data_IF_341391152619
#
_entry.id   IF_341391152619
#
_cell.length_a   1.000
_cell.length_b   1.000
_cell.length_c   1.000
_cell.angle_alpha   90.00
_cell.angle_beta   90.00
_cell.angle_gamma   90.00
#
_symmetry.space_group_name_H-M   'P 1'
#
loop_
_entity.id
_entity.type
_entity.pdbx_description
1 polymer ?
#
# COMPACT_ATOMS: atom_id res chain seq x y z
N UNK A 1 4.67 14.07 16.15
CA UNK A 1 6.17 14.07 15.00
C UNK A 1 6.49 12.24 15.05
N UNK A 2 7.12 11.78 13.90
CA UNK A 2 7.46 10.60 13.67
C UNK A 2 9.15 10.68 13.82
N UNK A 3 9.76 9.57 15.54
CA UNK A 3 11.16 10.38 15.51
C UNK A 3 11.92 8.60 14.86
N UNK A 4 12.86 8.54 14.79
CA UNK A 4 13.26 7.30 13.96
C UNK A 4 14.93 6.94 14.53
N UNK A 5 15.23 6.33 14.91
CA UNK A 5 16.67 6.37 15.63
C UNK A 5 17.29 5.21 14.97
N UNK A 6 18.43 5.47 14.37
CA UNK A 6 19.46 4.61 13.73
C UNK A 6 20.86 4.35 14.64
N UNK A 7 21.82 2.94 14.70
CA UNK A 7 22.42 2.59 15.20
C UNK A 7 23.85 2.66 14.26
N UNK A 8 24.79 2.83 14.38
CA UNK A 8 25.97 3.06 13.49
C UNK A 8 25.87 1.86 12.69
N UNK A 9 25.51 0.80 13.11
CA UNK A 9 25.02 -0.43 12.55
C UNK A 9 24.08 -0.27 10.98
N UNK A 10 23.35 0.09 11.40
CA UNK A 10 21.82 0.48 10.45
C UNK A 10 22.19 1.44 9.67
N UNK A 11 23.23 2.26 9.53
CA UNK A 11 23.25 3.44 9.47
C UNK A 11 24.35 2.88 7.90
N UNK A 12 24.91 1.66 8.28
CA UNK A 12 26.06 0.97 6.93
C UNK A 12 24.99 -0.05 5.85
N UNK A 13 23.46 -0.28 6.76
CA UNK A 13 22.91 -1.18 6.00
C UNK A 13 21.96 -0.08 5.42
N UNK A 14 21.64 0.78 5.55
CA UNK A 14 21.11 1.93 4.80
C UNK A 14 21.12 1.78 3.44
N UNK A 15 19.57 1.74 2.40
CA UNK A 15 19.38 1.79 1.33
C UNK A 15 18.29 2.43 0.71
N UNK A 16 18.85 2.84 -0.09
CA UNK A 16 17.04 3.20 -1.10
C UNK A 16 16.42 2.41 -1.70
N UNK A 17 15.08 2.28 -1.75
CA UNK A 17 14.09 1.57 -2.53
C UNK A 17 14.66 1.53 -3.92
N UNK A 18 14.65 0.58 -4.53
CA UNK A 18 15.41 0.04 -5.89
C UNK A 18 14.25 0.63 -6.90
N UNK A 19 13.18 0.87 -6.56
CA UNK A 19 11.93 2.00 -7.14
C UNK A 19 10.45 1.86 -6.37
N UNK A 20 9.43 2.44 -6.98
CA UNK A 20 7.92 1.69 -6.75
C UNK A 20 7.58 0.33 -6.14
N UNK A 21 7.32 -0.14 -5.00
CA UNK A 21 6.80 -1.06 -4.77
C UNK A 21 5.25 -1.30 -5.41
N UNK A 22 4.81 -2.71 -5.79
CA UNK A 22 3.72 -2.29 -6.29
C UNK A 22 2.62 -2.57 -5.29
N UNK A 23 2.66 -3.24 -4.62
CA UNK A 23 1.46 -3.44 -3.42
C UNK A 23 1.46 -1.96 -2.54
N UNK A 24 2.63 -1.38 -2.73
CA UNK A 24 2.45 0.25 -1.69
C UNK A 24 1.47 0.92 -2.53
N UNK A 25 1.88 1.09 -3.71
CA UNK A 25 1.18 2.07 -4.97
C UNK A 25 -0.38 1.54 -4.89
N UNK A 26 -0.57 -0.04 -4.24
CA UNK A 26 -1.92 -0.28 -4.90
C UNK A 26 -2.54 0.65 -3.75
N UNK A 27 -2.23 0.18 -2.34
CA UNK A 27 -2.65 0.68 -1.43
C UNK A 27 -2.58 1.85 -1.16
N UNK A 28 -1.71 3.27 -1.64
CA UNK A 28 -1.88 4.45 -1.49
C UNK A 28 -2.83 4.87 -2.05
N UNK A 29 -2.88 4.12 -3.74
CA UNK A 29 -3.68 4.88 -4.70
C UNK A 29 -5.34 3.98 -3.73
N UNK A 30 -5.33 3.33 -3.45
CA UNK A 30 -6.59 3.03 -3.13
C UNK A 30 -7.01 3.90 -1.88
N UNK A 31 -6.10 4.59 -0.72
CA UNK A 31 -6.58 5.37 0.01
C UNK A 31 -6.54 7.03 -0.65
N UNK A 32 -5.80 7.28 -1.49
CA UNK A 32 -6.42 8.06 -2.41
C UNK A 32 -7.51 8.37 -3.00
N UNK A 33 -7.96 7.04 -3.37
CA UNK A 33 -9.64 7.06 -3.91
C UNK A 33 -10.50 7.18 -3.09
N UNK A 34 -10.22 6.90 -1.70
CA UNK A 34 -11.50 7.26 -0.36
C UNK A 34 -11.13 8.56 0.03
N UNK A 35 -9.83 9.42 -0.37
CA UNK A 35 -9.78 10.79 0.70
C UNK A 35 -10.24 11.80 -0.72
N UNK A 36 -11.50 12.58 -0.06
CA UNK A 36 -12.04 13.84 -0.87
C UNK A 36 -11.59 14.62 -0.32
N UNK A 37 -10.63 15.11 0.80
CA UNK A 37 -9.41 16.18 0.67
C UNK A 37 -8.72 16.52 0.31
N UNK A 38 -7.90 15.58 -0.26
CA UNK A 38 -6.45 15.59 -1.34
C UNK A 38 -6.56 16.18 -2.30
N UNK A 39 -5.38 17.28 -2.58
CA UNK A 39 -5.52 18.48 -3.56
C UNK A 39 -6.53 17.90 -4.41
N UNK A 40 -7.45 19.08 -5.34
CA UNK A 40 -7.85 18.85 -6.76
C UNK A 40 -7.27 18.34 -7.94
N UNK A 41 -5.62 18.25 -8.17
CA UNK A 41 -5.08 17.71 -8.77
C UNK A 41 -5.74 15.87 -9.31
N UNK A 42 -5.81 15.34 -7.99
CA UNK A 42 -6.47 14.00 -8.34
C UNK A 42 -7.88 13.51 -8.33
N UNK A 43 -8.54 14.70 -8.92
CA UNK A 43 -9.94 14.45 -8.82
C UNK A 43 -10.49 13.85 -10.35
N UNK A 44 -9.60 14.25 -11.72
CA UNK A 44 -9.27 13.87 -12.76
C UNK A 44 -9.13 12.01 -12.63
N UNK A 45 -8.33 11.88 -12.15
CA UNK A 45 -7.81 10.22 -12.09
C UNK A 45 -9.13 9.57 -10.92
N UNK A 46 -9.61 10.12 -10.10
CA UNK A 46 -10.46 9.61 -9.08
C UNK A 46 -11.41 9.35 -9.73
N UNK A 47 -12.08 10.27 -10.42
CA UNK A 47 -13.84 9.73 -11.60
C UNK A 47 -13.17 9.16 -12.76
N UNK A 48 -11.49 8.78 -13.42
CA UNK A 48 -11.55 8.08 -14.19
C UNK A 48 -11.96 6.76 -13.91
N UNK A 49 -10.72 6.44 -12.31
CA UNK A 49 -10.69 4.80 -12.11
C UNK A 49 -12.30 4.65 -11.36
N UNK A 50 -13.26 5.59 -10.57
CA UNK A 50 -13.97 5.38 -10.77
C UNK A 50 -15.01 4.52 -11.46
N UNK A 51 -15.13 5.03 -12.18
CA UNK A 51 -15.89 4.58 -13.45
C UNK A 51 -15.84 3.00 -14.53
N UNK A 52 -13.83 3.33 -14.01
CA UNK A 52 -13.67 2.22 -14.85
C UNK A 52 -13.61 0.53 -13.97
N UNK A 53 -13.79 0.91 -12.40
CA UNK A 53 -13.86 -0.07 -11.55
C UNK A 53 -15.42 -0.29 -11.63
N UNK A 54 -16.42 0.07 -11.82
CA UNK A 54 -17.74 0.40 -12.34
C UNK A 54 -17.86 -0.55 -13.27
N UNK A 55 -17.23 -0.06 -14.33
CA UNK A 55 -17.53 -0.67 -15.72
C UNK A 55 -16.90 -2.51 -15.94
N UNK A 56 -15.79 -2.58 -14.71
CA UNK A 56 -14.87 -3.97 -14.70
C UNK A 56 -16.14 -4.63 -13.38
N UNK A 57 -17.07 -4.40 -12.93
CA UNK A 57 -18.09 -4.91 -11.82
C UNK A 57 -17.54 -4.80 -10.74
N UNK A 58 -16.08 -4.25 -10.51
CA UNK A 58 -15.30 -4.48 -8.97
C UNK A 58 -15.75 -3.33 -8.42
N UNK A 59 -16.74 -2.62 -8.44
CA UNK A 59 -17.37 -1.48 -7.42
C UNK A 59 -17.17 -1.89 -5.99
N UNK A 60 -18.31 -3.14 -5.74
CA UNK A 60 -18.01 -3.35 -4.18
C UNK A 60 -17.14 -4.57 -3.61
N UNK A 61 -16.38 -5.16 -4.22
CA UNK A 61 -15.17 -6.12 -4.29
C UNK A 61 -14.17 -4.71 -3.48
N UNK A 62 -13.60 -3.61 -4.22
CA UNK A 62 -13.06 -2.71 -3.61
C UNK A 62 -13.51 -1.48 -2.49
N UNK A 63 -14.79 -1.46 -2.34
CA UNK A 63 -15.81 -0.90 -1.38
C UNK A 63 -14.65 -1.89 -0.19
N UNK A 64 -15.17 -3.16 -0.04
CA UNK A 64 -14.89 -4.15 0.87
C UNK A 64 -13.40 -4.06 0.59
N UNK A 65 -12.74 -3.84 -0.18
CA UNK A 65 -11.36 -3.87 0.03
C UNK A 65 -10.79 -2.55 0.77
N UNK A 66 -11.44 -1.84 0.70
CA UNK A 66 -11.65 -0.32 1.31
C UNK A 66 -11.31 0.01 2.70
N UNK A 67 -11.96 -0.75 3.37
CA UNK A 67 -12.44 -1.28 4.79
C UNK A 67 -11.05 -2.00 5.46
N UNK A 68 -10.32 -2.51 4.96
CA UNK A 68 -8.80 -3.31 5.13
C UNK A 68 -7.87 -1.75 5.08
N UNK A 69 -8.39 -0.93 4.26
CA UNK A 69 -7.21 0.19 3.53
C UNK A 69 -7.85 1.39 4.44
N UNK A 70 -8.06 1.94 5.38
CA UNK A 70 -8.38 3.14 5.43
C UNK A 70 -7.55 4.39 5.16
N UNK A 71 -7.55 5.46 4.92
CA UNK A 71 -7.09 6.41 4.35
C UNK A 71 -6.12 7.06 5.75
N UNK A 72 -7.00 7.29 6.75
CA UNK A 72 -6.85 7.39 8.29
C UNK A 72 -6.35 6.34 9.32
N UNK A 73 -5.23 6.95 9.76
CA UNK A 73 -5.15 5.83 11.37
C UNK A 73 -4.45 4.34 10.78
N UNK A 74 -4.11 3.44 11.53
CA UNK A 74 -3.91 2.38 11.39
C UNK A 74 -4.49 1.10 10.63
N UNK A 75 -3.80 0.91 9.66
CA UNK A 75 -4.04 -0.33 8.61
C UNK A 75 -2.68 -1.34 8.56
N UNK A 76 -3.72 -2.35 8.54
CA UNK A 76 -2.46 -4.02 8.64
C UNK A 76 -1.60 -3.81 8.16
N UNK A 77 -0.26 -4.39 8.85
CA UNK A 77 1.23 -4.19 8.73
C UNK A 77 1.19 -5.40 7.08
N UNK A 78 0.54 -6.51 7.81
CA UNK A 78 0.99 -7.53 6.02
C UNK A 78 0.20 -7.28 4.64
N UNK A 79 -0.50 -6.22 4.47
CA UNK A 79 -0.56 -4.50 3.66
C UNK A 79 0.33 -4.40 3.22
N UNK A 80 1.68 -3.53 4.00
CA UNK A 80 2.37 -3.20 3.71
C UNK A 80 3.58 -3.96 2.74
N UNK A 81 4.38 -3.18 2.16
CA UNK A 81 5.87 -3.56 1.20
C UNK A 81 6.71 -4.29 1.77
N UNK A 82 7.22 -5.63 1.06
CA UNK A 82 8.00 -6.31 1.63
C UNK A 82 9.32 -5.64 1.36
N UNK A 83 10.08 -6.68 1.64
CA UNK A 83 11.57 -6.08 2.00
C UNK A 83 12.14 -6.06 0.65
N UNK A 84 11.63 -5.69 -0.75
CA UNK A 84 12.26 -6.28 -1.66
C UNK A 84 11.25 -6.55 -3.18
N UNK A 85 9.95 -6.61 -2.67
CA UNK A 85 9.34 -7.18 -3.72
C UNK A 85 8.97 -6.41 -5.10
N UNK A 86 9.46 -5.75 -5.82
CA UNK A 86 9.06 -5.35 -6.89
C UNK A 86 7.81 -5.86 -8.04
N UNK A 87 7.67 -7.11 -7.68
CA UNK A 87 6.11 -7.73 -8.21
C UNK A 87 5.08 -7.81 -7.54
N UNK A 88 4.06 -7.22 -8.36
CA UNK A 88 2.75 -7.63 -7.04
C UNK A 88 2.63 -9.07 -7.41
N UNK A 89 2.69 -9.76 -8.02
CA UNK A 89 2.74 -11.07 -7.64
C UNK A 89 3.69 -11.36 -6.44
N UNK A 90 4.50 -11.86 -6.05
CA UNK A 90 5.20 -11.87 -4.57
C UNK A 90 4.67 -11.35 -3.61
N UNK A 91 4.22 -10.11 -3.67
CA UNK A 91 3.43 -9.06 -2.81
C UNK A 91 2.08 -9.64 -2.18
N UNK A 92 1.21 -10.41 -3.11
CA UNK A 92 -0.21 -11.11 -3.01
C UNK A 92 0.22 -12.28 -2.64
N UNK A 93 1.33 -13.14 -2.66
CA UNK A 93 1.77 -14.63 -1.87
C UNK A 93 1.70 -14.48 -1.03
N UNK A 94 2.74 -13.20 -0.35
CA UNK A 94 2.81 -13.38 1.17
C UNK A 94 1.68 -12.54 1.72
N UNK A 95 0.84 -12.02 1.23
CA UNK A 95 -0.21 -11.39 1.72
C UNK A 95 -1.42 -12.87 1.80
N UNK A 96 -0.97 -13.77 1.30
CA UNK A 96 -2.02 -14.93 1.30
C UNK A 96 -1.41 -16.00 1.89
N UNK A 97 -0.25 -15.75 2.17
CA UNK A 97 0.30 -16.79 3.05
C UNK A 97 0.51 -16.03 4.71
N UNK A 98 0.17 -15.05 4.34
CA UNK A 98 -0.18 -14.16 6.31
C UNK A 98 -1.02 -15.25 7.19
N UNK A 99 -0.41 -15.79 8.65
CA UNK A 99 -0.65 -16.39 9.26
C UNK A 99 -1.80 -15.70 10.10
N UNK A 100 -2.96 -16.56 10.41
CA UNK A 100 -3.93 -16.33 10.53
C UNK A 100 -3.65 -15.94 12.20
N UNK A 101 -2.81 -16.00 12.85
CA UNK A 101 -3.06 -15.50 14.45
C UNK A 101 -2.56 -14.06 13.69
N UNK A 102 -1.93 -13.43 12.87
CA UNK A 102 -1.05 -12.03 12.79
C UNK A 102 -2.17 -11.63 12.20
N UNK A 103 -3.22 -11.80 10.94
CA UNK A 103 -4.40 -11.67 10.36
C UNK A 103 -5.55 -10.98 11.51
N UNK A 104 -5.68 -11.87 12.84
CA UNK A 104 -6.55 -11.97 13.51
C UNK A 104 -5.91 -10.70 14.73
N UNK A 105 -4.63 -10.37 15.05
CA UNK A 105 -4.42 -9.55 15.65
C UNK A 105 -4.08 -8.18 15.03
N UNK A 106 -3.58 -7.99 13.63
CA UNK A 106 -3.39 -6.99 13.25
C UNK A 106 -4.78 -6.46 12.83
N UNK A 107 -6.05 -7.06 12.32
CA UNK A 107 -7.42 -6.51 11.59
C UNK A 107 -8.11 -6.44 13.43
N UNK A 108 -7.64 -6.66 14.56
CA UNK A 108 -7.87 -6.52 15.67
C UNK A 108 -7.65 -4.90 15.98
N UNK A 109 -6.57 -4.88 15.84
CA UNK A 109 -6.15 -3.44 15.46
C UNK A 109 -6.25 -2.24 14.79
N UNK A 110 -6.83 -2.76 13.70
CA UNK A 110 -7.25 -1.72 12.87
C UNK A 110 -9.25 -1.70 13.54
N UNK A 111 -10.06 -2.40 14.11
CA UNK A 111 -10.72 -1.89 15.08
C UNK A 111 -11.05 -1.64 15.84
N UNK A 112 -9.58 -1.47 16.43
CA UNK A 112 -9.41 -0.94 17.67
C UNK A 112 -10.27 0.71 18.34
N UNK A 113 -9.83 1.49 16.81
CA UNK A 113 -10.80 3.10 17.33
C UNK A 113 -11.66 2.97 16.20
N UNK A 114 -12.38 2.10 15.72
CA UNK A 114 -13.79 2.12 14.98
C UNK A 114 -14.74 2.19 15.80
N UNK A 115 -15.59 3.66 15.48
CA UNK A 115 -16.77 3.46 16.13
C UNK A 115 -17.97 2.77 15.67
N UNK A 116 -18.43 1.32 15.86
CA UNK A 116 -19.46 0.76 14.95
C UNK A 116 -18.87 -0.93 14.75
N UNK A 117 -19.80 -1.28 14.01
CA UNK A 117 -19.90 -2.89 13.75
C UNK A 117 -18.23 -3.11 12.87
N UNK A 118 -17.61 -3.93 13.29
CA UNK A 118 -16.68 -4.73 12.15
C UNK A 118 -17.14 -4.78 10.74
N UNK A 119 -16.72 -3.95 10.02
CA UNK A 119 -17.16 -4.50 8.75
C UNK A 119 -16.93 -6.14 7.69
N UNK A 120 -17.54 -6.26 7.26
CA UNK A 120 -17.80 -8.00 6.92
C UNK A 120 -16.85 -8.17 6.38
N UNK A 121 -16.17 -7.74 5.22
CA UNK A 121 -14.92 -8.14 4.56
C UNK A 121 -13.83 -8.32 5.72
N UNK A 122 -13.41 -7.43 6.85
CA UNK A 122 -12.81 -7.41 7.76
C UNK A 122 -12.88 -8.66 8.83
N UNK A 123 -13.75 -8.75 9.21
CA UNK A 123 -14.44 -10.38 9.95
C UNK A 123 -14.16 -11.53 9.44
N UNK A 124 -14.16 -11.66 7.68
CA UNK A 124 -13.82 -12.34 6.23
C UNK A 124 -12.54 -13.33 6.41
N UNK A 125 -11.76 -11.85 6.25
CA UNK A 125 -10.17 -11.72 6.24
C UNK A 125 -9.51 -12.59 7.30
N UNK A 126 -10.41 -11.98 8.41
CA UNK A 126 -9.88 -12.33 10.32
C UNK A 126 -10.15 -13.98 10.22
N UNK A 127 -10.82 -15.28 9.48
CA UNK A 127 -10.91 -16.40 9.73
C UNK A 127 -9.71 -17.00 9.13
N UNK A 128 -8.88 -16.66 8.24
CA UNK A 128 -7.77 -16.55 7.68
C UNK A 128 -8.09 -18.38 6.47
N UNK A 129 -9.63 -18.15 6.52
CA UNK A 129 -9.70 -19.23 5.39
C UNK A 129 -9.57 -18.83 3.85
N UNK A 130 -8.77 -20.31 3.19
CA UNK A 130 -7.75 -19.74 2.12
C UNK A 130 -9.15 -18.88 0.77
N UNK A 131 -10.40 -19.19 0.94
CA UNK A 131 -11.28 -18.15 0.00
C UNK A 131 -11.51 -16.92 0.51
N UNK A 132 -11.33 -16.58 1.48
CA UNK A 132 -11.10 -15.24 2.27
C UNK A 132 -9.88 -14.56 1.66
N UNK A 133 -8.77 -14.79 2.12
CA UNK A 133 -7.18 -14.92 1.23
C UNK A 133 -7.19 -14.96 -0.17
N UNK A 134 -7.87 -15.58 -0.94
CA UNK A 134 -8.16 -16.24 -2.54
C UNK A 134 -8.57 -14.47 -2.69
N UNK A 135 -9.91 -14.01 -2.08
CA UNK A 135 -10.47 -12.81 -2.37
C UNK A 135 -9.83 -11.89 -2.64
N UNK A 136 -8.85 -11.44 -1.41
CA UNK A 136 -8.30 -10.43 -0.55
C UNK A 136 -7.05 -10.72 -1.59
N UNK A 137 -6.41 -11.27 -2.30
CA UNK A 137 -5.31 -11.18 -3.23
C UNK A 137 -5.60 -10.98 -4.90
N UNK A 138 -6.62 -11.74 -5.00
CA UNK A 138 -7.48 -11.09 -6.29
C UNK A 138 -8.11 -10.07 -6.53
N UNK A 139 -8.87 -9.40 -5.43
CA UNK A 139 -9.00 -8.14 -5.27
C UNK A 139 -8.34 -6.85 -5.61
N UNK A 140 -6.66 -7.01 -4.46
CA UNK A 140 -5.78 -6.79 -4.95
C UNK A 140 -4.94 -6.50 -6.25
N UNK A 141 -5.55 -7.52 -7.05
CA UNK A 141 -4.19 -7.87 -8.59
C UNK A 141 -5.10 -6.67 -9.28
N UNK A 142 -6.77 -7.49 -9.28
CA UNK A 142 -7.72 -6.39 -10.29
C UNK A 142 -7.96 -4.84 -10.13
N UNK A 143 -7.96 -4.50 -9.34
CA UNK A 143 -7.70 -3.11 -8.59
C UNK A 143 -6.36 -2.66 -8.69
N UNK A 144 -5.08 -2.74 -8.54
CA UNK A 144 -3.82 -2.88 -8.97
C UNK A 144 -4.06 -2.59 -10.39
N UNK A 145 -4.62 -3.61 -11.17
CA UNK A 145 -4.53 -3.70 -13.01
C UNK A 145 -5.72 -2.19 -13.31
N UNK A 146 -6.69 -2.01 -12.98
CA UNK A 146 -7.44 -0.64 -13.11
C UNK A 146 -6.77 0.58 -12.92
N UNK A 147 -6.42 0.76 -11.51
CA UNK A 147 -5.95 2.04 -11.16
C UNK A 147 -4.40 2.42 -10.88
N UNK A 148 -3.63 0.92 -11.12
CA UNK A 148 -2.28 1.47 -10.94
C UNK A 148 -1.48 1.49 -12.35
N UNK A 149 -1.70 0.29 -12.74
CA UNK A 149 -1.00 -0.44 -13.72
C UNK A 149 -0.78 0.66 -15.42
N UNK A 150 -2.38 1.07 -15.74
CA UNK A 150 -2.32 2.19 -16.42
C UNK A 150 -0.96 3.63 -16.58
N UNK A 151 -0.57 3.35 -14.89
CA UNK A 151 -0.06 4.56 -14.74
C UNK A 151 1.56 4.22 -14.07
N UNK A 152 2.01 3.07 -14.38
CA UNK A 152 3.50 2.51 -14.25
C UNK A 152 4.17 2.94 -14.27
N UNK A 153 4.43 3.90 -15.57
CA UNK A 153 5.23 4.45 -16.73
C UNK A 153 5.73 5.53 -15.96
N UNK A 154 4.37 6.46 -15.37
CA UNK A 154 5.22 8.12 -15.13
C UNK A 154 5.30 7.98 -13.42
N UNK A 155 4.40 6.86 -12.99
CA UNK A 155 5.34 6.08 -11.17
C UNK A 155 6.93 5.71 -11.32
N UNK A 156 6.97 5.10 -12.20
CA UNK A 156 8.70 4.46 -12.61
C UNK A 156 9.94 5.74 -12.64
N UNK A 157 9.03 6.48 -13.25
CA UNK A 157 10.03 7.30 -13.62
C UNK A 157 10.11 8.60 -12.83
N UNK A 158 8.70 8.81 -11.88
CA UNK A 158 9.00 9.42 -10.73
C UNK A 158 9.82 9.16 -9.71
N UNK A 159 9.71 7.84 -9.18
CA UNK A 159 11.06 7.29 -8.28
C UNK A 159 12.02 6.83 -8.69
N UNK A 160 11.85 7.09 -10.28
CA UNK A 160 13.38 7.05 -10.29
C UNK A 160 14.39 8.77 -10.17
N UNK A 161 13.35 9.21 -10.99
CA UNK A 161 14.08 11.05 -10.30
C UNK A 161 14.29 11.07 -8.52
N UNK A 162 13.57 10.80 -7.82
CA UNK A 162 13.65 10.73 -6.59
C UNK A 162 14.68 9.99 -6.03
N UNK A 163 15.15 8.75 -6.63
CA UNK A 163 16.45 7.87 -6.23
C UNK A 163 17.31 8.57 -6.74
N UNK A 164 17.52 9.41 -7.87
CA UNK A 164 18.58 9.86 -8.64
C UNK A 164 19.43 10.78 -7.58
N UNK A 165 18.05 11.76 -7.24
CA UNK A 165 18.61 13.05 -5.61
C UNK A 165 19.38 12.36 -4.94
N UNK A 166 18.27 11.28 -4.21
CA UNK A 166 18.49 10.76 -3.01
C UNK A 166 20.25 10.15 -3.53
N UNK A 167 20.42 9.95 -4.37
CA UNK A 167 21.70 9.22 -4.49
C UNK A 167 22.94 10.11 -4.71
N UNK A 168 22.31 11.18 -5.47
CA UNK A 168 23.55 12.40 -5.69
C UNK A 168 23.65 13.21 -4.30
N UNK A 169 22.70 13.39 -2.85
CA UNK A 169 22.91 13.56 -1.62
C UNK A 169 23.73 12.76 -1.07
N UNK A 170 23.41 11.00 -0.90
CA UNK A 170 24.49 10.40 -0.61
C UNK A 170 25.76 10.32 -1.05
N UNK A 171 26.45 10.77 -2.53
CA UNK A 171 27.54 10.92 -2.96
C UNK A 171 27.96 12.27 -2.13
N UNK A 172 27.31 12.93 -2.05
CA UNK A 172 28.01 14.28 -1.90
C UNK A 172 28.28 14.82 -0.33
N UNK A 173 27.19 13.92 0.40
CA UNK A 173 27.20 14.38 1.85
C UNK A 173 27.05 13.21 3.08
N UNK A 174 27.33 11.47 2.17
CA UNK A 174 27.16 10.80 3.17
C UNK A 174 25.49 10.42 3.63
N UNK A 175 25.16 9.41 4.66
CA UNK A 175 23.95 9.15 5.11
C UNK A 175 23.10 10.62 5.95
N UNK A 176 24.02 11.76 6.29
CA UNK A 176 23.10 12.75 7.08
C UNK A 176 22.63 13.70 5.74
N UNK A 177 22.90 13.65 4.71
CA UNK A 177 22.31 14.08 3.30
C UNK A 177 21.64 13.60 2.83
N UNK A 178 21.43 12.23 2.66
CA UNK A 178 20.39 11.34 2.49
C UNK A 178 19.35 11.03 3.21
N UNK A 179 19.50 12.00 4.39
CA UNK A 179 18.43 11.34 5.68
C UNK A 179 17.58 13.07 5.51
N UNK A 180 18.07 13.94 5.26
CA UNK A 180 17.63 15.52 5.18
C UNK A 180 17.06 15.52 3.87
N UNK A 181 17.23 14.97 2.59
CA UNK A 181 16.58 15.59 1.29
C UNK A 181 15.09 14.60 0.91
#
# INVERSE_FOLDING_TARGET
>A
MLEVEFDQAALTRLRVARGSDALWETVLSLQLLQDGREPLTYDPWRREVRRALHRAGLADDVRALMSLCPPEGYFPDFLTPGLGDLALEDAVDRVQSTPRHRLVAELARLCARSYGPVPRSVRWVATGESAALRWLGGTLRRYHAVAVAPYLSVIRARAGQDRARRAEAALTGGAEALLAC
#
